data_IF_382546183546
#
_entry.id   IF_382546183546
#
_cell.length_a   1.000
_cell.length_b   1.000
_cell.length_c   1.000
_cell.angle_alpha   90.00
_cell.angle_beta   90.00
_cell.angle_gamma   90.00
#
_symmetry.space_group_name_H-M   'P 1'
#
loop_
_entity.id
_entity.type
_entity.pdbx_description
1 polymer ?
#
# COMPACT_ATOMS: atom_id res chain seq x y z
N UNK A 1 4.45 12.71 16.69
CA UNK A 1 3.33 11.26 16.01
C UNK A 1 4.91 10.52 15.29
N UNK A 2 4.58 9.23 15.64
CA UNK A 2 5.74 8.10 14.91
C UNK A 2 5.11 8.04 13.40
N UNK A 3 5.84 7.86 12.58
CA UNK A 3 6.03 7.17 11.30
C UNK A 3 5.24 6.08 11.22
N UNK A 4 4.99 4.89 12.21
CA UNK A 4 4.09 3.99 12.46
C UNK A 4 2.49 4.63 12.50
N UNK A 5 2.66 5.48 13.77
CA UNK A 5 0.78 6.03 13.66
C UNK A 5 0.02 6.68 12.48
N UNK A 6 1.03 6.92 11.49
CA UNK A 6 0.93 7.46 10.35
C UNK A 6 0.97 6.71 9.24
N UNK A 7 1.37 5.30 8.90
CA UNK A 7 1.54 4.40 7.96
C UNK A 7 -0.10 3.82 8.88
N UNK A 8 -0.72 3.96 10.09
CA UNK A 8 -1.41 3.15 10.51
C UNK A 8 -2.55 4.13 10.29
N UNK A 9 -2.80 5.39 10.03
CA UNK A 9 -3.73 6.28 9.58
C UNK A 9 -4.32 6.19 8.18
N UNK A 10 -3.27 6.02 7.47
CA UNK A 10 -3.32 5.19 5.67
C UNK A 10 -3.69 3.96 5.59
N UNK A 11 -3.61 3.14 6.47
CA UNK A 11 -3.95 2.37 6.07
C UNK A 11 -5.50 1.50 6.44
N UNK A 12 -5.86 2.71 7.80
CA UNK A 12 -7.14 2.53 8.14
C UNK A 12 -7.81 3.37 7.55
N UNK A 13 -7.73 4.04 7.17
CA UNK A 13 -8.65 5.84 6.61
C UNK A 13 -8.11 6.01 5.34
N UNK A 14 -7.21 5.95 4.49
CA UNK A 14 -7.08 6.32 3.06
C UNK A 14 -7.59 4.93 2.08
N UNK A 15 -7.19 4.19 2.37
CA UNK A 15 -7.83 2.72 2.31
C UNK A 15 -8.72 2.03 1.71
N UNK A 16 -9.53 2.44 2.77
CA UNK A 16 -11.20 1.85 2.80
C UNK A 16 -11.89 2.81 1.30
N UNK A 17 -11.15 3.61 0.81
CA UNK A 17 -11.71 4.01 -0.95
C UNK A 17 -11.21 2.84 -2.11
N UNK A 18 -12.21 2.23 -2.69
CA UNK A 18 -11.73 1.48 -4.18
C UNK A 18 -10.91 2.00 -4.88
N UNK A 19 -9.70 2.04 -5.09
CA UNK A 19 -8.63 2.33 -6.20
C UNK A 19 -9.24 1.05 -6.93
N UNK A 20 -9.10 1.67 -8.28
CA UNK A 20 -9.68 1.63 -9.02
C UNK A 20 -9.03 0.22 -10.16
N UNK A 21 -8.87 -0.86 -9.68
CA UNK A 21 -8.27 -1.37 -10.34
C UNK A 21 -8.53 -3.14 -10.07
N UNK A 22 -9.10 -3.55 -8.95
CA UNK A 22 -9.51 -4.76 -8.78
C UNK A 22 -11.06 -4.62 -7.88
N UNK A 23 -11.31 -5.94 -7.56
CA UNK A 23 -12.32 -6.22 -6.90
C UNK A 23 -12.36 -5.74 -5.43
N UNK A 24 -11.64 -5.87 -4.44
CA UNK A 24 -10.49 -5.76 -3.81
C UNK A 24 -10.13 -3.97 -3.32
N UNK A 25 -10.41 -3.50 -1.94
CA UNK A 25 -9.80 -2.40 -1.73
C UNK A 25 -8.50 -2.30 -1.28
N UNK A 26 -7.57 -1.08 -1.54
CA UNK A 26 -6.05 -1.43 -1.20
C UNK A 26 -6.30 -1.70 -0.16
N UNK A 27 -6.60 -1.55 1.11
CA UNK A 27 -6.26 -2.32 2.48
C UNK A 27 -6.54 -4.09 2.97
N UNK A 28 -7.42 -3.88 1.80
CA UNK A 28 -7.86 -5.54 1.56
C UNK A 28 -6.79 -6.51 0.63
N UNK A 29 -5.75 -5.85 0.03
CA UNK A 29 -4.98 -6.37 -1.41
C UNK A 29 -3.98 -6.23 0.01
N UNK A 30 -3.10 -5.27 1.32
CA UNK A 30 -2.24 -5.07 1.33
C UNK A 30 -2.26 -6.65 2.85
N UNK A 31 -3.68 -6.40 3.45
CA UNK A 31 -3.59 -7.07 4.48
C UNK A 31 -3.89 -8.48 4.08
N UNK A 32 -4.42 -9.54 2.60
CA UNK A 32 -4.24 -10.31 2.14
C UNK A 32 -2.78 -10.71 1.72
N UNK A 33 -2.03 -9.94 1.89
CA UNK A 33 -0.60 -10.04 0.56
C UNK A 33 0.37 -10.26 2.10
N UNK A 34 -0.33 -9.40 3.55
CA UNK A 34 0.68 -9.64 5.11
C UNK A 34 0.26 -11.17 5.39
N UNK A 35 -0.97 -11.19 5.25
CA UNK A 35 -1.89 -12.82 6.00
C UNK A 35 -1.05 -13.96 5.23
N UNK A 36 -0.56 -13.52 3.94
CA UNK A 36 -0.09 -14.98 2.48
C UNK A 36 1.07 -15.09 3.68
N UNK A 37 1.55 -14.04 3.39
CA UNK A 37 3.49 -14.10 4.47
C UNK A 37 3.16 -14.62 5.00
N UNK A 38 2.47 -14.12 5.82
CA UNK A 38 2.44 -14.94 7.78
C UNK A 38 2.11 -16.16 7.87
N UNK A 39 0.92 -16.63 6.72
CA UNK A 39 0.80 -17.90 6.90
C UNK A 39 1.78 -19.35 6.23
N UNK A 40 2.93 -18.31 5.30
CA UNK A 40 4.04 -18.90 4.51
C UNK A 40 5.41 -19.34 5.44
N UNK A 41 4.96 -18.40 7.34
CA UNK A 41 6.55 -18.58 8.04
C UNK A 41 7.45 -17.68 7.40
N UNK A 42 6.71 -16.28 6.86
CA UNK A 42 7.90 -15.94 6.16
C UNK A 42 8.53 -14.61 7.60
N UNK A 43 9.79 -14.26 7.34
CA UNK A 43 10.57 -13.42 8.57
C UNK A 43 9.23 -11.99 8.60
N UNK A 44 9.68 -11.40 9.73
CA UNK A 44 8.66 -9.90 9.92
C UNK A 44 8.94 -8.84 8.83
N UNK A 45 9.79 -8.95 8.40
CA UNK A 45 10.55 -7.71 7.54
C UNK A 45 9.94 -8.34 5.71
N UNK A 46 9.57 -9.65 5.54
CA UNK A 46 8.73 -9.78 4.34
C UNK A 46 7.25 -9.64 4.80
N UNK A 47 6.30 -9.58 5.96
CA UNK A 47 5.21 -9.62 6.54
C UNK A 47 5.10 -8.13 6.13
N UNK A 48 5.96 -7.28 7.07
CA UNK A 48 6.02 -5.74 6.92
C UNK A 48 5.95 -5.61 5.12
N UNK A 49 7.13 -5.82 4.38
CA UNK A 49 6.96 -5.40 2.86
C UNK A 49 5.96 -5.89 2.11
N UNK A 50 5.09 -7.24 2.36
CA UNK A 50 3.93 -7.23 1.61
C UNK A 50 2.48 -6.77 2.00
N UNK A 51 2.43 -5.90 3.08
CA UNK A 51 1.90 -4.92 3.58
C UNK A 51 2.04 -3.40 3.38
N UNK A 52 3.06 -3.30 3.18
CA UNK A 52 3.52 -1.81 2.58
C UNK A 52 3.95 -1.23 1.33
N UNK A 53 3.75 -2.55 0.58
CA UNK A 53 4.54 -2.70 -0.71
C UNK A 53 3.27 -1.39 -1.89
N UNK A 54 2.43 -1.55 -1.85
CA UNK A 54 1.45 -0.59 -2.87
C UNK A 54 1.28 0.58 -1.75
N UNK A 55 1.96 1.18 -0.59
CA UNK A 55 1.00 2.44 0.25
C UNK A 55 1.50 3.34 -0.80
N UNK A 56 2.64 3.73 -1.92
CA UNK A 56 2.58 4.83 -2.42
C UNK A 56 1.09 4.85 -3.44
N UNK A 57 0.28 4.15 -3.60
CA UNK A 57 -0.99 4.61 -4.01
C UNK A 57 -1.94 5.54 -3.17
N UNK A 58 -1.76 4.72 -1.99
CA UNK A 58 -2.27 6.11 -1.05
C UNK A 58 -1.62 7.47 -0.76
N UNK A 59 -0.30 7.68 -1.06
CA UNK A 59 0.36 8.56 -1.01
C UNK A 59 0.04 9.77 -2.26
N UNK A 60 0.17 9.15 -3.52
CA UNK A 60 -0.29 10.02 -4.28
C UNK A 60 -1.68 10.26 -5.06
N UNK A 61 -1.97 11.17 -4.56
CA UNK A 61 -3.28 12.02 -5.51
C UNK A 61 -3.68 11.61 -6.61
N UNK A 62 -2.33 12.02 -7.62
CA UNK A 62 -1.54 11.99 -9.04
C UNK A 62 -2.01 10.77 -9.79
N UNK A 63 -1.54 9.28 -9.10
CA UNK A 63 -1.54 8.29 -9.38
C UNK A 63 -2.81 7.76 -10.21
N UNK A 64 -3.92 8.72 -9.46
CA UNK A 64 -5.46 8.38 -9.65
C UNK A 64 -5.37 8.23 -11.27
N UNK A 65 -5.18 9.28 -11.70
CA UNK A 65 -5.41 9.91 -12.85
C UNK A 65 -4.69 9.46 -13.85
N UNK A 66 -3.43 8.64 -13.42
CA UNK A 66 -2.46 8.10 -14.59
C UNK A 66 -2.87 6.62 -14.28
N UNK A 67 -3.30 6.01 -13.05
CA UNK A 67 -3.86 4.62 -13.34
C UNK A 67 -5.44 4.52 -14.04
N UNK A 68 -6.06 5.69 -14.17
CA UNK A 68 -7.65 5.83 -14.62
C UNK A 68 -6.77 5.64 -16.58
N UNK A 69 -5.82 6.47 -16.95
CA UNK A 69 -5.37 6.39 -18.19
C UNK A 69 -4.93 5.72 -18.85
N UNK A 70 -4.15 4.45 -17.39
CA UNK A 70 -3.38 3.15 -18.24
C UNK A 70 -2.21 3.32 -18.33
N UNK A 71 -1.29 4.55 -17.15
CA UNK A 71 -0.21 4.97 -17.39
C UNK A 71 0.54 4.71 -15.84
N UNK A 72 1.83 4.74 -16.07
CA UNK A 72 2.69 3.78 -14.64
C UNK A 72 2.14 5.35 -13.84
N UNK A 73 1.43 4.71 -12.28
CA UNK A 73 1.75 5.93 -11.44
C UNK A 73 2.90 6.11 -10.48
N UNK A 74 3.87 5.54 -11.16
CA UNK A 74 5.51 5.31 -10.56
C UNK A 74 5.37 5.10 -8.83
N UNK A 75 4.23 4.11 -8.13
CA UNK A 75 3.51 4.36 -6.95
C UNK A 75 4.74 3.27 -5.81
N UNK A 76 5.55 2.25 -6.64
CA UNK A 76 6.68 1.64 -6.30
C UNK A 76 7.84 2.94 -5.80
N UNK A 77 8.40 3.78 -6.75
CA UNK A 77 9.01 4.42 -6.23
C UNK A 77 9.00 5.59 -5.24
N UNK A 78 7.52 5.89 -5.10
CA UNK A 78 6.85 6.31 -4.20
C UNK A 78 6.75 6.15 -2.93
N UNK A 79 6.35 4.36 -2.74
CA UNK A 79 6.46 3.95 -1.21
C UNK A 79 8.00 3.73 -1.02
N UNK A 80 8.83 3.53 -1.88
CA UNK A 80 10.35 3.94 -1.56
C UNK A 80 10.70 4.74 -0.94
N UNK A 81 10.70 5.98 -1.28
CA UNK A 81 11.00 7.22 -0.58
C UNK A 81 10.32 7.68 0.54
N UNK A 82 9.12 7.04 1.13
CA UNK A 82 8.21 7.36 1.77
C UNK A 82 8.78 6.43 3.22
N UNK A 83 9.20 5.39 2.81
CA UNK A 83 10.02 4.49 3.72
C UNK A 83 11.45 4.41 3.85
N UNK A 84 11.64 5.33 3.37
CA UNK A 84 13.43 5.49 3.46
C UNK A 84 13.52 7.01 4.41
N UNK A 85 12.71 7.84 4.63
CA UNK A 85 12.60 9.14 5.31
C UNK A 85 12.66 8.81 6.85
#
# INVERSE_FOLDING_TARGET
MSITDEIKSILLEISRNRFNESWVTQSSNALQCAQNAEIAYSSVEMITACLLHDIGHLLNYVARQAIRNGENAEHEHIAMDCLRS
#
